data_IF_845269928061
#
_entry.id   IF_845269928061
#
_cell.length_a   1.000
_cell.length_b   1.000
_cell.length_c   1.000
_cell.angle_alpha   90.00
_cell.angle_beta   90.00
_cell.angle_gamma   90.00
#
_symmetry.space_group_name_H-M   'P 1'
#
loop_
_entity.id
_entity.type
_entity.pdbx_description
1 polymer ?
#
# COMPACT_ATOMS: atom_id res chain seq x y z
N UNK A 1 -3.61 -15.86 2.09
CA UNK A 1 -2.60 -15.12 1.14
C UNK A 1 -0.90 -15.80 0.95
N UNK A 2 -0.66 -16.15 -0.35
CA UNK A 2 0.52 -16.16 -0.51
C UNK A 2 1.51 -14.91 -0.51
N UNK A 3 2.50 -15.41 0.07
CA UNK A 3 3.76 -14.26 0.08
C UNK A 3 5.45 -14.01 -0.18
N UNK A 4 5.29 -13.20 -1.36
CA UNK A 4 6.63 -13.38 -1.25
C UNK A 4 7.12 -12.19 -1.11
N UNK A 5 8.12 -11.56 -0.61
CA UNK A 5 8.66 -10.73 -0.07
C UNK A 5 10.40 -10.67 0.47
N UNK A 6 10.97 -9.55 -0.64
CA UNK A 6 12.65 -9.52 -0.70
C UNK A 6 12.93 -9.03 0.78
N UNK A 7 13.84 -10.29 1.07
CA UNK A 7 14.45 -10.29 2.42
C UNK A 7 15.06 -8.64 2.27
N UNK A 8 14.53 -8.39 3.60
CA UNK A 8 14.86 -7.07 4.47
C UNK A 8 16.66 -7.53 5.40
N UNK A 9 17.52 -6.23 5.50
CA UNK A 9 18.60 -6.43 6.18
C UNK A 9 17.92 -6.12 8.15
N UNK A 10 16.58 -5.91 8.09
CA UNK A 10 16.89 -5.98 9.60
C UNK A 10 16.56 -4.66 10.04
N UNK A 11 17.43 -3.59 9.56
CA UNK A 11 17.59 -2.19 10.04
C UNK A 11 17.28 -1.06 9.32
N UNK A 12 16.15 -1.84 8.65
CA UNK A 12 15.15 -0.32 7.89
C UNK A 12 13.48 0.00 8.20
N UNK A 13 13.65 0.57 9.39
CA UNK A 13 12.11 0.39 9.89
C UNK A 13 11.23 0.68 8.95
N UNK A 14 11.11 1.76 7.64
CA UNK A 14 10.28 2.13 7.15
C UNK A 14 9.71 1.24 5.91
N UNK A 15 10.99 0.44 5.86
CA UNK A 15 11.05 -0.72 4.80
C UNK A 15 9.90 -1.67 5.31
N UNK A 16 10.12 -2.04 6.44
CA UNK A 16 9.14 -3.28 7.20
C UNK A 16 7.48 -2.51 7.14
N UNK A 17 7.63 -1.34 7.60
CA UNK A 17 6.11 -0.91 7.69
C UNK A 17 5.41 -1.04 6.51
N UNK A 18 6.57 -0.56 5.27
CA UNK A 18 6.03 -0.49 4.35
C UNK A 18 5.63 -1.94 3.35
N UNK A 19 6.24 -3.28 3.97
CA UNK A 19 6.07 -4.09 3.54
C UNK A 19 4.90 -4.53 4.43
N UNK A 20 4.42 -4.40 5.36
CA UNK A 20 3.38 -4.69 6.34
C UNK A 20 2.01 -3.98 5.82
N UNK A 21 1.93 -2.84 5.60
CA UNK A 21 0.91 -1.88 5.11
C UNK A 21 0.72 -2.58 3.48
N UNK A 22 1.62 -3.12 2.47
CA UNK A 22 1.17 -3.65 1.33
C UNK A 22 0.30 -5.20 1.58
N UNK A 23 0.96 -5.51 2.46
CA UNK A 23 -0.07 -7.25 2.69
C UNK A 23 -0.91 -6.34 3.34
N UNK A 24 -1.30 -5.58 4.35
CA UNK A 24 -2.79 -5.30 4.94
C UNK A 24 -3.38 -4.75 3.77
N UNK A 25 -3.43 -3.86 3.07
CA UNK A 25 -4.29 -3.18 1.34
C UNK A 25 -4.40 -4.16 1.18
N UNK A 26 -3.51 -5.43 0.37
CA UNK A 26 -4.01 -6.56 -0.53
C UNK A 26 -5.07 -7.60 -0.09
N UNK A 27 -4.94 -7.53 1.38
CA UNK A 27 -5.78 -8.07 2.45
C UNK A 27 -7.33 -7.52 2.49
N UNK A 28 -7.39 -6.55 2.39
CA UNK A 28 -7.98 -5.25 3.46
C UNK A 28 -7.89 -5.56 4.56
N UNK A 29 -6.91 -5.48 5.38
CA UNK A 29 -7.15 -5.16 6.40
C UNK A 29 -7.26 -4.04 7.05
N UNK A 30 -7.98 -3.18 6.76
CA UNK A 30 -8.48 -1.75 6.29
C UNK A 30 -8.55 -1.19 7.90
N UNK A 31 -8.94 -1.55 8.75
CA UNK A 31 -8.60 -0.79 10.40
C UNK A 31 -7.24 -0.82 10.80
N UNK A 32 -6.45 -2.14 10.29
CA UNK A 32 -5.13 -1.59 10.99
C UNK A 32 -4.12 -1.06 10.24
N UNK A 33 -4.07 -1.24 8.69
CA UNK A 33 -3.64 -0.20 7.83
C UNK A 33 -4.03 1.52 8.52
N UNK A 34 -5.45 1.56 8.47
CA UNK A 34 -5.61 2.87 8.94
C UNK A 34 -4.82 3.51 10.14
N UNK A 35 -4.44 2.73 10.96
CA UNK A 35 -3.54 3.23 12.60
C UNK A 35 -2.54 4.03 11.91
N UNK A 36 -2.00 3.38 10.65
CA UNK A 36 -0.16 3.71 10.07
C UNK A 36 -1.30 5.56 9.09
N UNK A 37 -1.77 5.43 8.98
CA UNK A 37 -2.19 6.94 8.17
C UNK A 37 -2.34 8.40 8.70
N UNK A 38 -1.68 9.30 8.19
CA UNK A 38 -2.25 10.66 8.83
C UNK A 38 -4.25 10.93 8.90
N UNK A 39 -4.64 11.77 9.36
CA UNK A 39 -5.95 12.31 9.66
C UNK A 39 -6.40 12.39 8.20
N UNK A 40 -5.60 13.75 7.80
CA UNK A 40 -5.91 14.50 6.27
C UNK A 40 -4.80 13.43 5.32
N UNK A 41 -4.83 12.10 5.35
CA UNK A 41 -4.17 11.31 4.20
C UNK A 41 -4.82 11.72 3.17
N UNK A 42 -3.84 11.66 2.03
CA UNK A 42 -4.44 11.55 0.82
C UNK A 42 -4.11 10.90 -0.25
N UNK A 43 -5.02 10.06 -0.61
CA UNK A 43 -4.89 8.79 -1.45
C UNK A 43 -5.57 9.33 -3.02
N UNK A 44 -4.41 8.61 -4.06
CA UNK A 44 -4.47 8.70 -5.29
C UNK A 44 -4.50 7.58 -6.27
N UNK A 45 -5.55 6.81 -6.69
CA UNK A 45 -5.64 5.59 -7.74
C UNK A 45 -5.38 6.50 -9.11
N UNK A 46 -4.35 5.89 -10.01
CA UNK A 46 -4.31 6.81 -11.09
C UNK A 46 -5.13 6.87 -11.74
N UNK A 47 -5.66 7.55 -12.53
CA UNK A 47 -6.96 7.27 -13.58
C UNK A 47 -8.03 7.93 -12.77
N UNK A 48 -8.05 7.80 -11.32
CA UNK A 48 -9.34 8.26 -10.74
C UNK A 48 -9.11 9.70 -9.97
N UNK A 49 -10.38 10.36 -9.43
CA UNK A 49 -10.16 11.77 -8.64
C UNK A 49 -9.59 10.88 -6.89
N UNK A 50 -8.96 12.11 -6.79
CA UNK A 50 -8.26 11.93 -5.21
C UNK A 50 -9.28 12.05 -4.19
N UNK A 51 -8.57 10.75 -2.99
CA UNK A 51 -9.63 10.57 -1.91
C UNK A 51 -8.82 11.31 -1.07
N UNK A 52 -9.50 12.53 0.16
CA UNK A 52 -9.26 13.36 1.01
C UNK A 52 -9.66 12.50 1.86
N UNK A 53 -8.63 12.53 3.36
CA UNK A 53 -9.21 12.23 4.81
C UNK A 53 -8.81 10.71 4.56
N UNK A 54 -8.73 10.26 6.24
CA UNK A 54 -8.61 8.77 6.26
C UNK A 54 -9.51 8.21 6.40
N UNK A 55 -11.27 8.71 6.70
CA UNK A 55 -12.61 7.73 6.92
C UNK A 55 -13.07 7.48 5.46
N UNK A 56 -12.60 8.61 4.39
CA UNK A 56 -13.06 8.30 2.52
C UNK A 56 -12.26 7.66 2.42
N UNK A 57 -10.68 7.69 2.57
CA UNK A 57 -9.67 6.66 2.19
C UNK A 57 -10.18 5.06 2.47
N UNK A 58 -10.56 4.46 3.65
CA UNK A 58 -10.95 3.64 4.71
C UNK A 58 -12.60 3.03 4.10
N UNK A 59 -13.10 3.95 3.79
CA UNK A 59 -14.63 3.56 3.16
C UNK A 59 -14.11 3.38 1.39
N UNK A 60 -13.24 4.07 0.68
CA UNK A 60 -13.06 3.49 -0.44
C UNK A 60 -12.41 1.83 -0.83
N UNK A 61 -11.21 1.74 0.38
CA UNK A 61 -10.91 0.10 0.76
C UNK A 61 -12.04 -0.37 1.17
N UNK A 62 -12.57 -0.61 1.84
CA UNK A 62 -14.09 -1.05 2.26
C UNK A 62 -14.92 -1.30 0.67
N UNK A 63 -15.26 -0.52 0.01
CA UNK A 63 -15.92 -1.05 -1.01
C UNK A 63 -15.05 -1.68 -2.59
N UNK A 64 -13.92 -1.36 -2.57
CA UNK A 64 -13.35 -2.75 -2.94
C UNK A 64 -12.86 -3.45 -2.67
N UNK A 65 -13.26 -4.05 -1.23
CA UNK A 65 -12.77 -5.57 -0.67
C UNK A 65 -13.18 -6.88 -1.22
N UNK A 66 -14.29 -6.53 -2.07
CA UNK A 66 -15.09 -7.71 -2.55
C UNK A 66 -14.12 -8.38 -3.11
N UNK A 67 -12.84 -8.10 -3.73
CA UNK A 67 -12.07 -9.08 -4.68
C UNK A 67 -10.38 -8.95 -3.95
N UNK A 68 -10.38 -9.92 -3.02
CA UNK A 68 -8.64 -10.26 -2.52
C UNK A 68 -7.65 -10.71 -3.31
N UNK A 69 -6.77 -10.12 -2.37
CA UNK A 69 -5.68 -10.94 -3.49
C UNK A 69 -5.00 -12.11 -3.11
N UNK A 70 -4.93 -13.21 -3.96
CA UNK A 70 -4.83 -14.68 -3.31
C UNK A 70 -2.91 -14.87 -3.30
N UNK A 71 -2.34 -14.32 -3.82
CA UNK A 71 -1.24 -14.24 -3.63
C UNK A 71 -0.37 -12.66 -3.37
N UNK A 72 0.50 -11.96 -2.98
CA UNK A 72 1.23 -11.04 -3.40
C UNK A 72 2.82 -11.17 -3.30
N UNK A 73 3.42 -10.53 -4.83
CA UNK A 73 4.85 -10.82 -4.39
C UNK A 73 5.35 -9.24 -4.81
N UNK A 74 5.90 -8.98 -3.84
CA UNK A 74 6.88 -7.24 -3.67
C UNK A 74 8.36 -7.95 -4.41
N UNK A 75 8.50 -6.98 -5.48
CA UNK A 75 9.99 -6.79 -6.25
C UNK A 75 11.10 -5.68 -5.47
N UNK A 76 10.69 -4.73 -4.85
CA UNK A 76 11.36 -3.54 -4.65
C UNK A 76 10.67 -3.13 -3.50
N UNK A 77 11.10 -2.45 -2.62
CA UNK A 77 10.90 -1.09 -1.98
C UNK A 77 11.94 -0.56 -1.44
N UNK A 78 11.94 0.77 -1.60
CA UNK A 78 12.61 1.70 -1.66
C UNK A 78 12.58 2.95 -0.96
N UNK A 79 13.04 3.43 -0.03
CA UNK A 79 13.43 4.78 1.08
C UNK A 79 13.76 5.52 0.88
N UNK A 80 14.04 6.96 1.11
CA UNK A 80 15.11 7.96 1.14
C UNK A 80 13.88 9.30 2.05
N UNK A 81 14.55 9.74 2.79
CA UNK A 81 13.40 11.18 3.80
C UNK A 81 12.50 11.01 4.38
N UNK A 82 11.59 11.35 3.51
CA UNK A 82 10.25 11.39 3.99
C UNK A 82 9.29 10.21 2.87
N UNK A 83 9.96 10.26 1.92
CA UNK A 83 9.57 9.52 0.18
C UNK A 83 9.86 7.55 0.78
N UNK A 84 9.28 7.14 -0.05
CA UNK A 84 9.14 5.63 -0.26
C UNK A 84 8.16 5.33 -1.64
N UNK A 85 8.79 4.04 -2.16
CA UNK A 85 8.03 3.32 -3.41
C UNK A 85 7.85 2.06 -2.78
N UNK A 86 7.15 1.21 -3.26
CA UNK A 86 6.74 -0.55 -3.64
C UNK A 86 6.34 -0.95 -4.66
N UNK A 87 6.72 -1.81 -5.14
CA UNK A 87 6.24 -2.41 -6.51
C UNK A 87 6.23 -3.53 -6.19
N UNK A 88 5.34 -4.10 -7.05
CA UNK A 88 5.03 -5.96 -7.44
C UNK A 88 4.38 -5.92 -8.14
N UNK A 89 3.48 -7.45 -7.60
CA UNK A 89 2.34 -8.08 -8.75
C UNK A 89 1.25 -8.75 -7.39
N UNK A 90 0.08 -8.33 -7.90
CA UNK A 90 -0.81 -9.42 -7.03
C UNK A 90 -1.90 -10.54 -7.71
N UNK A 91 -1.46 -11.16 -7.42
CA UNK A 91 -2.87 -12.44 -7.79
C UNK A 91 -4.23 -12.40 -7.09
N UNK A 92 -5.73 -11.93 -7.91
CA UNK A 92 -6.84 -11.99 -7.43
C UNK A 92 -7.38 -13.47 -7.12
N UNK A 93 -7.93 -13.43 -6.52
CA UNK A 93 -9.30 -14.36 -6.07
C UNK A 93 -10.54 -14.93 -7.60
N UNK A 94 -10.70 -13.50 -7.82
CA UNK A 94 -10.82 -13.88 -9.19
C UNK A 94 -9.83 -14.40 -10.50
N UNK A 95 -8.76 -14.79 -9.99
CA UNK A 95 -7.73 -15.05 -11.42
C UNK A 95 -7.36 -13.86 -12.23
N UNK A 96 -7.78 -12.58 -12.23
CA UNK A 96 -7.33 -11.50 -12.89
C UNK A 96 -5.82 -11.22 -11.62
N UNK A 97 -4.79 -10.76 -12.53
CA UNK A 97 -3.02 -10.52 -12.16
C UNK A 97 -2.99 -9.02 -12.24
N UNK A 98 -2.46 -8.22 -11.70
CA UNK A 98 -2.11 -6.80 -11.59
C UNK A 98 -0.32 -6.60 -11.42
N UNK A 99 -0.23 -5.84 -11.94
CA UNK A 99 0.99 -4.60 -11.67
C UNK A 99 0.66 -3.81 -10.79
N UNK A 100 1.63 -3.46 -9.86
CA UNK A 100 0.95 -2.32 -9.17
C UNK A 100 2.69 -1.45 -9.23
N UNK A 101 2.61 -0.18 -7.96
CA UNK A 101 3.45 0.55 -8.29
C UNK A 101 2.74 1.67 -6.98
N UNK A 102 3.25 1.63 -5.87
CA UNK A 102 2.46 2.93 -4.74
C UNK A 102 3.61 3.77 -3.99
N UNK A 103 3.66 4.78 -4.62
CA UNK A 103 4.17 5.79 -4.00
C UNK A 103 3.95 6.32 -2.77
N UNK A 104 4.62 6.95 -1.53
CA UNK A 104 3.97 7.15 -0.84
C UNK A 104 4.99 8.40 0.12
N UNK A 105 3.98 9.53 0.80
CA UNK A 105 5.23 10.31 1.51
C UNK A 105 4.62 10.63 3.06
N UNK A 106 5.52 10.53 3.78
CA UNK A 106 5.51 10.35 5.21
C UNK A 106 5.79 11.61 6.09
N UNK A 107 4.43 11.92 6.83
CA UNK A 107 4.92 13.40 7.97
C UNK A 107 5.92 13.94 8.25
N UNK A 108 6.78 12.48 8.44
CA UNK A 108 8.32 12.73 8.71
C UNK A 108 9.25 11.78 8.52
N UNK A 109 10.62 12.31 8.79
CA UNK A 109 11.56 10.86 8.52
C UNK A 109 11.45 9.80 9.18
N UNK A 110 10.81 10.19 10.35
CA UNK A 110 10.45 8.71 11.14
C UNK A 110 9.82 7.37 10.48
N UNK A 111 9.38 8.00 9.85
CA UNK A 111 7.98 6.99 9.22
C UNK A 111 7.20 5.95 9.71
N UNK A 112 6.06 7.17 10.43
CA UNK A 112 5.64 6.28 11.14
C UNK A 112 4.08 6.47 10.65
N UNK A 113 3.89 7.62 10.15
CA UNK A 113 2.25 8.01 9.37
C UNK A 113 2.68 8.44 7.81
N UNK A 114 1.88 7.73 7.59
CA UNK A 114 1.77 8.05 5.89
C UNK A 114 0.75 9.38 5.55
N UNK A 115 1.15 10.29 4.89
CA UNK A 115 0.50 11.76 4.69
C UNK A 115 0.00 11.69 2.94
N UNK A 116 0.76 10.82 2.18
CA UNK A 116 -0.13 10.65 0.65
C UNK A 116 0.46 9.63 0.06
N UNK A 117 -0.35 8.67 -0.56
CA UNK A 117 -0.41 7.55 -1.29
C UNK A 117 -0.58 7.49 -2.76
N UNK A 118 0.60 7.64 -4.03
CA UNK A 118 -0.13 7.56 -5.58
C UNK A 118 0.25 6.32 -5.43
N UNK A 119 -1.01 5.51 -6.20
CA UNK A 119 -0.75 3.96 -6.66
C UNK A 119 -1.17 3.82 -8.21
N UNK A 120 -0.22 3.82 -8.58
CA UNK A 120 -0.07 2.84 -10.42
C UNK A 120 -0.69 1.10 -10.33
N UNK A 121 -1.86 0.75 -10.90
CA UNK A 121 -2.27 -0.15 -10.71
C UNK A 121 -2.75 -0.54 -12.41
N UNK A 122 -1.98 -1.72 -12.94
CA UNK A 122 -2.35 -2.09 -14.32
C UNK A 122 -2.22 -3.38 -14.40
N UNK A 123 -3.55 -3.88 -14.92
CA UNK A 123 -3.53 -5.43 -15.68
C UNK A 123 -2.87 -5.97 -16.79
N UNK A 124 -2.21 -7.51 -15.85
CA UNK A 124 -1.50 -8.06 -16.59
C UNK A 124 -2.05 -8.89 -17.77
#
# INVERSE_FOLDING_TARGET
MELHIPPDCGNAPKKALLGDLTVLFASYQVPEAMAHMADDVVWTLVGDKPVHGREAFAKELEAMSGNKAVALTIHAILTHGNDAAVHGEMHMADGHRFGFADFYTFTSAKGDRVQSITSYVIKL
#
